data_IF_446423701930
#
_entry.id   IF_446423701930
#
_cell.length_a   1.000
_cell.length_b   1.000
_cell.length_c   1.000
_cell.angle_alpha   90.00
_cell.angle_beta   90.00
_cell.angle_gamma   90.00
#
_symmetry.space_group_name_H-M   'P 1'
#
loop_
_entity.id
_entity.type
_entity.pdbx_description
1 polymer ?
#
# COMPACT_ATOMS: atom_id res chain seq x y z
N UNK A 1 15.18 -3.60 0.64
CA UNK A 1 14.06 -3.12 -0.91
C UNK A 1 14.58 -2.49 -1.98
N UNK A 2 15.06 -1.61 -2.12
CA UNK A 2 16.13 -0.95 -3.63
C UNK A 2 16.84 -1.82 -3.91
N UNK A 3 17.79 -2.44 -3.52
CA UNK A 3 19.12 -2.92 -3.85
C UNK A 3 18.76 -5.00 -4.09
N UNK A 4 17.68 -5.19 -3.38
CA UNK A 4 17.24 -6.51 -3.59
C UNK A 4 15.99 -7.01 -4.56
N UNK A 5 15.31 -5.40 -4.53
CA UNK A 5 13.89 -5.88 -5.94
C UNK A 5 15.41 -5.33 -7.27
N UNK A 6 16.03 -4.78 -7.42
CA UNK A 6 17.08 -4.27 -8.81
C UNK A 6 17.68 -5.89 -9.04
N UNK A 7 18.28 -6.75 -7.75
CA UNK A 7 18.86 -7.75 -8.24
C UNK A 7 17.83 -8.70 -8.70
N UNK A 8 16.65 -9.16 -8.52
CA UNK A 8 15.36 -9.39 -8.47
C UNK A 8 15.39 -9.35 -9.60
N UNK A 9 15.13 -8.10 -10.07
CA UNK A 9 14.48 -7.54 -11.46
C UNK A 9 15.58 -8.45 -12.52
N UNK A 10 16.29 -7.52 -12.13
CA UNK A 10 17.78 -8.37 -13.22
C UNK A 10 17.82 -10.04 -13.33
N UNK A 11 17.41 -10.63 -11.92
CA UNK A 11 17.89 -12.20 -12.04
C UNK A 11 16.44 -12.60 -13.41
N UNK A 12 15.61 -11.89 -13.11
CA UNK A 12 14.02 -12.09 -13.70
C UNK A 12 14.33 -11.54 -15.62
N UNK A 13 14.71 -10.34 -15.56
CA UNK A 13 15.33 -9.84 -17.16
C UNK A 13 16.27 -11.23 -17.78
N UNK A 14 17.47 -11.66 -17.56
CA UNK A 14 18.32 -12.19 -17.89
C UNK A 14 18.02 -13.37 -17.85
N UNK A 15 17.24 -14.31 -16.67
CA UNK A 15 17.22 -16.09 -16.82
C UNK A 15 15.79 -16.45 -16.66
N UNK A 16 14.35 -15.63 -16.58
CA UNK A 16 13.32 -15.93 -16.29
C UNK A 16 12.36 -14.99 -16.77
N UNK A 17 12.19 -14.04 -18.27
CA UNK A 17 11.99 -12.96 -18.43
C UNK A 17 9.87 -13.37 -18.42
N UNK A 18 9.77 -14.59 -18.56
CA UNK A 18 8.55 -14.96 -18.63
C UNK A 18 7.64 -15.29 -17.33
N UNK A 19 8.75 -14.74 -16.01
CA UNK A 19 8.02 -15.47 -14.67
C UNK A 19 7.91 -13.95 -14.46
N UNK A 20 6.23 -13.52 -14.06
CA UNK A 20 5.24 -12.26 -13.54
C UNK A 20 6.33 -12.03 -12.46
N UNK A 21 6.30 -10.75 -12.30
CA UNK A 21 6.48 -10.32 -10.78
C UNK A 21 5.25 -8.95 -10.40
N UNK A 22 4.60 -9.73 -8.95
CA UNK A 22 3.60 -8.49 -8.51
C UNK A 22 4.02 -7.86 -7.02
N UNK A 23 4.72 -6.89 -7.32
CA UNK A 23 5.33 -5.74 -6.18
C UNK A 23 4.01 -5.22 -4.85
N UNK A 24 4.78 -6.04 -3.66
CA UNK A 24 3.68 -5.30 -2.51
C UNK A 24 4.59 -3.90 -2.05
N UNK A 25 4.19 -2.85 -2.69
CA UNK A 25 4.22 -1.46 -2.46
C UNK A 25 3.39 -0.94 -1.11
N UNK A 26 3.27 0.61 -1.20
CA UNK A 26 2.86 0.62 -0.18
C UNK A 26 1.91 2.00 -0.26
N UNK A 27 1.31 2.36 0.33
CA UNK A 27 0.35 3.93 -0.04
C UNK A 27 1.08 5.03 0.75
N UNK A 28 2.01 4.92 1.47
CA UNK A 28 3.33 5.76 2.10
C UNK A 28 3.93 6.55 0.70
N UNK A 29 4.32 5.81 -0.35
CA UNK A 29 4.64 6.54 -1.70
C UNK A 29 3.79 8.07 -2.23
N UNK A 30 2.84 7.96 -1.38
CA UNK A 30 2.11 9.21 -1.54
C UNK A 30 2.40 10.45 -0.71
N UNK A 31 3.19 10.23 -0.07
CA UNK A 31 3.65 10.95 1.42
C UNK A 31 3.14 11.40 2.30
N UNK A 32 2.87 12.62 3.01
CA UNK A 32 2.30 13.28 3.62
C UNK A 32 0.73 13.66 3.53
N UNK A 33 0.32 13.64 2.35
CA UNK A 33 -0.69 14.72 1.32
C UNK A 33 -0.59 16.14 1.68
N UNK A 34 0.14 16.74 1.76
CA UNK A 34 0.16 17.95 2.89
C UNK A 34 -0.21 19.55 1.90
N UNK A 35 -0.61 18.91 0.87
CA UNK A 35 -1.29 20.10 -0.30
C UNK A 35 -2.94 19.73 0.05
N UNK A 36 -3.15 18.91 0.69
CA UNK A 36 -4.70 18.71 1.14
C UNK A 36 -5.26 19.14 2.26
N UNK A 37 -5.79 20.28 2.43
CA UNK A 37 -6.93 20.01 3.54
C UNK A 37 -7.86 19.24 4.24
N UNK A 38 -7.87 19.35 5.26
CA UNK A 38 -8.80 18.35 6.03
C UNK A 38 -9.45 19.27 6.67
N UNK A 39 -10.73 18.89 7.07
CA UNK A 39 -11.68 19.64 8.00
C UNK A 39 -11.85 18.49 9.26
N UNK A 40 -12.15 18.88 10.49
CA UNK A 40 -12.62 17.59 11.53
C UNK A 40 -14.70 17.97 11.34
N UNK A 41 -14.88 16.76 10.92
CA UNK A 41 -16.92 16.45 10.72
C UNK A 41 -17.00 14.96 11.31
N UNK A 42 -17.65 15.44 12.61
CA UNK A 42 -18.36 13.47 13.04
C UNK A 42 -16.93 12.81 13.50
N UNK A 43 -16.80 13.73 14.17
CA UNK A 43 -15.36 13.11 15.09
C UNK A 43 -14.24 12.14 13.92
N UNK A 44 -14.42 12.96 12.72
CA UNK A 44 -13.20 12.40 11.72
C UNK A 44 -12.36 13.06 11.23
N UNK A 45 -11.12 13.01 10.53
CA UNK A 45 -10.77 14.14 9.81
C UNK A 45 -11.39 13.60 8.56
N UNK A 46 -12.10 14.92 7.34
CA UNK A 46 -12.28 14.36 5.86
C UNK A 46 -12.01 15.64 5.05
N UNK A 47 -11.56 15.17 3.72
CA UNK A 47 -11.12 15.95 2.66
C UNK A 47 -11.59 16.61 2.76
N UNK A 48 -11.46 18.67 2.36
CA UNK A 48 -12.17 19.76 1.93
C UNK A 48 -12.97 19.61 0.67
N UNK A 49 -11.42 18.95 -0.72
CA UNK A 49 -12.04 18.46 -1.82
C UNK A 49 -12.52 17.53 -1.90
N UNK A 50 -13.48 17.82 -2.83
CA UNK A 50 -14.76 16.58 -3.17
C UNK A 50 -14.53 15.74 -3.58
N UNK A 51 -13.42 15.62 -4.60
CA UNK A 51 -13.11 14.99 -5.52
C UNK A 51 -12.54 13.57 -4.38
N UNK A 52 -11.11 14.16 -3.99
CA UNK A 52 -10.59 13.47 -2.72
C UNK A 52 -11.44 12.67 -1.68
N UNK A 53 -12.81 13.79 -1.43
CA UNK A 53 -13.72 12.86 -0.75
C UNK A 53 -14.36 11.70 -0.74
N UNK A 54 -14.84 11.91 -2.09
CA UNK A 54 -15.36 11.31 -3.04
C UNK A 54 -14.70 9.83 -3.65
N UNK A 55 -13.74 9.64 -3.97
CA UNK A 55 -12.87 9.31 -4.64
C UNK A 55 -11.90 8.56 -3.84
N UNK A 56 -11.32 9.61 -2.98
CA UNK A 56 -9.47 8.93 -2.32
C UNK A 56 -8.98 9.35 -3.34
N UNK A 57 -7.70 8.67 -2.86
CA UNK A 57 -6.28 8.98 -3.70
C UNK A 57 -6.05 8.49 -4.96
N UNK A 58 -5.93 8.36 -5.95
CA UNK A 58 -5.95 7.67 -7.12
C UNK A 58 -4.35 7.59 -7.46
N UNK A 59 -4.37 6.56 -8.60
CA UNK A 59 -3.25 5.94 -8.61
C UNK A 59 -1.85 7.50 -9.90
N UNK A 60 -3.00 8.54 -10.06
CA UNK A 60 -2.09 9.04 -11.16
C UNK A 60 -1.40 10.26 -10.36
N UNK A 61 -1.99 10.33 -9.00
CA UNK A 61 -1.16 11.34 -7.73
C UNK A 61 0.19 11.52 -7.71
N UNK A 62 1.12 12.72 -8.21
CA UNK A 62 2.64 12.50 -7.96
C UNK A 62 2.94 11.97 -6.50
N UNK A 63 3.84 11.62 -7.08
CA UNK A 63 4.61 10.01 -5.63
C UNK A 63 5.37 11.29 -4.81
N UNK A 64 5.47 10.97 -3.58
CA UNK A 64 5.91 12.00 -2.69
C UNK A 64 6.45 10.99 -1.61
N UNK A 65 7.80 11.10 -1.55
CA UNK A 65 8.51 9.51 -0.90
C UNK A 65 9.44 10.39 0.57
N UNK A 66 7.85 10.32 1.76
CA UNK A 66 8.97 10.33 2.51
C UNK A 66 8.92 9.50 3.90
N UNK A 67 10.09 9.58 4.92
CA UNK A 67 11.00 8.33 5.50
C UNK A 67 11.64 7.25 4.82
N UNK A 68 12.65 6.94 5.41
CA UNK A 68 13.31 5.97 4.89
C UNK A 68 12.66 4.88 4.08
N UNK A 69 11.87 4.34 4.89
CA UNK A 69 10.55 3.50 4.40
C UNK A 69 10.38 3.51 2.98
N UNK A 70 8.88 4.81 3.10
CA UNK A 70 8.74 5.09 2.40
C UNK A 70 9.25 5.63 0.72
N UNK A 71 10.82 6.10 0.89
CA UNK A 71 11.51 6.42 -0.19
C UNK A 71 11.92 4.83 -0.70
N UNK A 72 12.22 4.05 0.04
CA UNK A 72 12.58 2.40 -0.07
C UNK A 72 11.96 1.54 -0.53
N UNK A 73 10.55 2.19 -0.38
CA UNK A 73 9.50 1.63 -1.13
C UNK A 73 9.33 1.82 -2.32
N UNK A 74 8.96 2.99 -2.42
CA UNK A 74 8.73 4.11 -3.67
C UNK A 74 10.06 4.04 -5.18
N UNK A 75 11.14 4.01 -4.59
CA UNK A 75 12.17 3.54 -5.67
C UNK A 75 11.94 2.18 -5.94
N UNK A 76 12.15 1.30 -5.47
CA UNK A 76 11.46 -0.40 -5.41
C UNK A 76 10.22 -0.62 -6.82
N UNK A 77 9.31 0.05 -6.25
CA UNK A 77 8.05 0.75 -6.88
C UNK A 77 8.24 0.97 -8.69
N UNK A 78 8.92 2.33 -8.33
CA UNK A 78 9.14 2.76 -9.62
C UNK A 78 10.55 1.65 -11.02
N UNK A 79 11.35 0.94 -10.11
CA UNK A 79 12.30 0.31 -10.79
C UNK A 79 10.73 -0.50 -11.29
N UNK A 80 10.04 -1.38 -10.45
CA UNK A 80 9.23 -2.60 -10.84
C UNK A 80 8.43 -2.01 -12.61
N UNK A 81 8.04 -0.93 -12.43
CA UNK A 81 7.23 -0.14 -13.67
C UNK A 81 7.99 0.33 -14.52
N UNK A 82 9.23 0.13 -14.37
CA UNK A 82 9.83 0.61 -15.36
C UNK A 82 10.96 -0.18 -16.23
N UNK A 83 10.73 -1.37 -15.42
CA UNK A 83 11.07 -2.97 -16.27
C UNK A 83 9.96 -3.59 -16.97
N UNK A 84 9.38 -3.11 -16.24
CA UNK A 84 7.93 -3.51 -17.71
C UNK A 84 7.80 -2.49 -19.09
N UNK A 85 8.07 -0.98 -18.70
CA UNK A 85 8.13 -0.10 -19.63
C UNK A 85 9.52 -0.23 -20.78
N UNK A 86 10.70 -0.56 -19.97
CA UNK A 86 11.82 -0.79 -20.31
C UNK A 86 12.18 -1.70 -21.27
N UNK A 87 12.20 -3.14 -20.67
CA UNK A 87 12.20 -4.70 -21.35
C UNK A 87 11.23 -5.24 -21.19
N UNK A 88 9.99 -4.91 -21.11
CA UNK A 88 8.72 -5.67 -21.39
C UNK A 88 8.30 -7.23 -19.98
N UNK A 89 8.70 -6.98 -19.21
CA UNK A 89 8.70 -7.35 -17.89
C UNK A 89 7.15 -7.58 -17.37
N UNK A 90 6.60 -8.64 -17.46
CA UNK A 90 5.36 -9.12 -16.81
C UNK A 90 5.03 -8.27 -15.25
N UNK A 91 5.32 -7.10 -15.09
CA UNK A 91 5.08 -6.70 -13.37
C UNK A 91 3.82 -5.41 -13.26
N UNK A 92 3.58 -5.95 -11.95
CA UNK A 92 2.49 -4.75 -11.58
C UNK A 92 3.03 -4.88 -10.00
N UNK A 93 2.15 -3.03 -9.09
CA UNK A 93 3.03 -2.72 -8.32
C UNK A 93 1.61 -2.61 -7.54
N UNK A 94 1.36 -3.07 -6.58
CA UNK A 94 -0.20 -2.95 -5.13
C UNK A 94 0.76 -1.92 -4.48
N UNK A 95 -0.04 -0.93 -4.16
CA UNK A 95 0.42 0.48 -3.37
C UNK A 95 -0.71 -0.02 -2.54
N UNK A 96 -0.36 -0.79 -1.23
CA UNK A 96 -1.73 -1.38 -0.46
C UNK A 96 -1.91 -0.01 1.03
N UNK A 97 -2.89 -0.12 1.70
CA UNK A 97 -3.29 0.56 2.93
C UNK A 97 -2.81 -0.98 4.05
N UNK A 98 -3.08 -0.27 4.81
CA UNK A 98 -2.83 -1.16 6.16
C UNK A 98 -3.97 -2.69 6.34
N UNK A 99 -3.18 -3.95 5.69
CA UNK A 99 -3.64 -4.55 5.93
C UNK A 99 -3.70 -5.56 7.41
N UNK A 100 -4.89 -6.41 7.64
CA UNK A 100 -5.19 -6.76 8.48
C UNK A 100 -5.78 -8.40 8.67
N UNK A 101 -5.60 -9.14 9.69
CA UNK A 101 -6.26 -10.44 9.19
C UNK A 101 -5.94 -11.90 10.34
N UNK A 102 -6.41 -12.83 10.44
CA UNK A 102 -6.23 -14.22 11.65
C UNK A 102 -4.78 -14.32 11.18
N UNK A 103 -4.01 -14.23 12.29
CA UNK A 103 -2.59 -14.82 12.75
C UNK A 103 -1.56 -14.03 12.65
N UNK A 104 -2.22 -12.93 12.31
CA UNK A 104 -1.32 -11.47 12.44
C UNK A 104 -0.40 -11.14 13.79
N UNK A 105 0.47 -10.71 14.07
CA UNK A 105 1.31 -10.89 15.42
C UNK A 105 1.26 -9.58 15.32
N UNK A 106 0.67 -8.25 15.28
CA UNK A 106 0.81 -7.07 15.49
C UNK A 106 1.78 -6.42 16.57
N UNK A 107 2.42 -5.52 16.46
CA UNK A 107 3.08 -4.84 17.28
C UNK A 107 3.11 -3.46 17.15
N UNK A 108 3.63 -2.64 18.05
CA UNK A 108 3.39 -1.10 18.04
C UNK A 108 3.60 -0.15 16.83
N UNK A 109 4.73 -0.75 16.21
CA UNK A 109 5.33 -0.31 15.08
C UNK A 109 4.54 -1.16 13.85
N UNK A 110 4.02 -2.43 13.83
CA UNK A 110 3.46 -3.03 12.56
C UNK A 110 2.30 -3.61 12.88
N UNK A 111 1.05 -3.08 12.29
CA UNK A 111 0.14 -4.34 12.24
C UNK A 111 -0.60 -3.84 13.33
N UNK A 112 -1.21 -1.98 13.43
CA UNK A 112 -2.09 -1.58 14.73
C UNK A 112 -3.06 -2.14 15.10
N UNK A 113 -4.17 -2.75 14.30
CA UNK A 113 -5.33 -3.47 14.38
C UNK A 113 -4.97 -4.90 15.20
N UNK A 114 -4.39 -5.36 14.57
CA UNK A 114 -3.94 -6.82 15.86
C UNK A 114 -3.46 -6.23 16.71
N UNK A 115 -2.72 -5.39 16.97
CA UNK A 115 -1.86 -4.67 17.81
C UNK A 115 -3.03 -4.31 19.24
N UNK A 116 -3.82 -3.63 18.56
CA UNK A 116 -4.78 -3.10 19.73
C UNK A 116 -5.98 -4.36 20.04
N UNK A 117 -5.83 -5.10 19.29
CA UNK A 117 -6.96 -6.06 19.44
C UNK A 117 -6.31 -7.32 20.05
N UNK A 118 -5.07 -7.72 20.13
CA UNK A 118 -4.25 -8.26 21.55
C UNK A 118 -4.09 -7.64 22.84
N UNK A 119 -3.62 -6.35 22.79
CA UNK A 119 -3.31 -5.34 23.92
C UNK A 119 -4.84 -5.49 24.63
N UNK A 120 -6.20 -5.11 23.96
CA UNK A 120 -7.40 -5.29 24.31
C UNK A 120 -7.81 -6.23 25.27
N UNK A 121 -7.52 -7.96 24.36
CA UNK A 121 -7.64 -8.96 25.15
C UNK A 121 -7.09 -9.35 26.31
N UNK A 122 -5.52 -8.84 26.28
CA UNK A 122 -4.99 -9.27 27.68
C UNK A 122 -4.97 -7.99 28.90
N UNK A 123 -6.54 -7.62 28.45
CA UNK A 123 -6.47 -6.08 29.67
C UNK A 123 -5.01 -5.49 29.90
N UNK A 124 -4.43 -5.27 28.79
CA UNK A 124 -3.30 -4.12 28.72
C UNK A 124 -3.74 -3.03 28.01
N UNK A 125 -3.03 -1.82 28.71
CA UNK A 125 -3.50 -0.17 28.08
C UNK A 125 -3.09 -0.28 26.48
N UNK A 126 -4.23 0.31 25.94
CA UNK A 126 -3.66 1.21 24.47
C UNK A 126 -3.48 2.15 24.30
N UNK A 127 -2.29 2.86 23.67
CA UNK A 127 -2.07 3.99 23.12
C UNK A 127 -2.00 4.35 21.70
N UNK A 128 -3.05 5.68 21.98
CA UNK A 128 -3.57 6.17 20.88
C UNK A 128 -2.78 7.96 20.25
N UNK A 129 -1.96 7.39 19.65
CA UNK A 129 -1.13 8.53 18.87
C UNK A 129 -1.94 9.57 18.20
N UNK A 130 -1.41 10.72 18.87
CA UNK A 130 -2.38 12.12 18.07
C UNK A 130 -3.34 12.44 18.69
N UNK A 131 -4.74 12.86 18.20
CA UNK A 131 -5.77 13.52 18.80
C UNK A 131 -7.09 12.17 18.53
N UNK A 132 -6.66 10.95 18.03
CA UNK A 132 -7.64 9.76 18.04
C UNK A 132 -8.48 9.78 16.53
N UNK A 133 -8.74 10.97 15.86
CA UNK A 133 -9.32 11.32 15.11
C UNK A 133 -8.77 10.99 13.45
N UNK A 134 -7.65 10.21 13.74
CA UNK A 134 -7.22 9.79 12.01
C UNK A 134 -8.08 9.19 11.64
N UNK A 135 -8.51 8.85 10.63
CA UNK A 135 -8.80 7.89 9.70
C UNK A 135 -7.78 7.40 8.88
N UNK A 136 -8.20 5.80 8.94
CA UNK A 136 -7.22 5.17 8.39
C UNK A 136 -8.20 3.95 7.50
N UNK A 137 -7.66 3.90 6.50
CA UNK A 137 -7.67 2.58 5.70
C UNK A 137 -7.42 1.48 5.89
N UNK A 138 -8.55 0.32 5.85
CA UNK A 138 -7.98 -1.30 6.50
C UNK A 138 -8.43 -2.23 5.15
N UNK A 139 -7.33 -3.47 5.50
CA UNK A 139 -7.78 -4.45 4.25
C UNK A 139 -7.49 -5.56 4.94
N UNK A 140 -9.04 -6.29 4.51
CA UNK A 140 -8.73 -7.74 5.13
C UNK A 140 -8.14 -8.64 4.10
N UNK A 141 -6.86 -9.16 4.92
CA UNK A 141 -5.68 -10.13 4.52
C UNK A 141 -6.62 -10.71 2.79
N UNK A 142 -7.76 -11.71 3.33
CA UNK A 142 -8.20 -12.29 1.97
C UNK A 142 -8.77 -11.77 1.25
N UNK A 143 -8.96 -10.41 0.68
CA UNK A 143 -9.31 -9.67 0.18
C UNK A 143 -7.58 -8.83 -0.57
N UNK A 144 -6.44 -8.96 -0.16
CA UNK A 144 -5.35 -8.60 -0.51
C UNK A 144 -4.75 -9.83 -1.04
N UNK A 145 -5.14 -11.08 -0.88
CA UNK A 145 -4.66 -12.46 -1.43
C UNK A 145 -5.39 -12.61 -2.51
N UNK A 146 -6.73 -12.01 -2.70
CA UNK A 146 -7.47 -12.61 -3.93
C UNK A 146 -7.19 -11.51 -4.94
N UNK A 147 -6.85 -9.98 -4.30
CA UNK A 147 -6.43 -9.53 -5.56
C UNK A 147 -5.29 -9.75 -6.07
N UNK A 148 -4.10 -10.35 -5.17
CA UNK A 148 -3.20 -11.33 -5.93
C UNK A 148 -3.17 -12.39 -7.15
N UNK A 149 -3.74 -13.17 -6.33
CA UNK A 149 -4.52 -14.24 -7.45
C UNK A 149 -5.45 -13.78 -8.85
N UNK A 150 -5.90 -12.66 -8.73
CA UNK A 150 -6.40 -12.02 -9.77
C UNK A 150 -5.73 -11.29 -10.70
N UNK A 151 -4.43 -10.25 -10.02
CA UNK A 151 -3.54 -9.81 -10.75
C UNK A 151 -2.46 -11.33 -11.63
N UNK A 152 -2.08 -12.20 -10.52
CA UNK A 152 -1.19 -13.40 -11.55
C UNK A 152 -2.13 -13.92 -12.79
N UNK A 153 -3.43 -14.16 -12.14
CA UNK A 153 -3.89 -14.74 -13.70
C UNK A 153 -4.27 -13.80 -14.71
N UNK A 154 -4.54 -12.31 -14.43
CA UNK A 154 -4.48 -11.27 -15.64
C UNK A 154 -3.28 -10.73 -15.91
N UNK A 155 -1.98 -11.29 -15.65
CA UNK A 155 -0.70 -10.77 -15.41
C UNK A 155 -0.92 -9.25 -16.95
N UNK A 156 -1.07 -10.01 -18.26
CA UNK A 156 -1.00 -9.33 -19.45
C UNK A 156 -1.96 -8.11 -19.69
N UNK A 157 -3.03 -8.25 -18.72
CA UNK A 157 -3.29 -7.21 -18.77
C UNK A 157 -3.64 -5.78 -17.68
N UNK A 158 -2.83 -6.41 -16.54
CA UNK A 158 -2.17 -5.26 -15.39
C UNK A 158 -1.24 -4.93 -15.61
N UNK A 159 0.22 -6.11 -16.51
CA UNK A 159 1.49 -5.67 -16.43
C UNK A 159 1.62 -4.18 -16.76
N UNK A 160 3.22 -3.23 -16.14
CA UNK A 160 3.20 -1.94 -16.07
C UNK A 160 2.11 -0.84 -15.68
N UNK A 161 1.34 -1.44 -14.62
CA UNK A 161 0.47 -0.27 -13.95
C UNK A 161 0.71 -1.12 -12.31
N UNK A 162 0.07 0.30 -11.76
CA UNK A 162 0.24 0.53 -10.18
C UNK A 162 -1.19 0.65 -9.76
N UNK A 163 -1.68 -0.47 -9.17
CA UNK A 163 -3.00 -0.49 -8.57
C UNK A 163 -3.09 0.27 -6.58
N UNK A 164 -3.90 1.21 -6.70
CA UNK A 164 -3.89 0.94 -5.26
C UNK A 164 -4.99 -0.33 -4.38
N UNK A 165 -4.64 -0.32 -3.57
CA UNK A 165 -5.07 -1.59 -2.94
C UNK A 165 -5.32 -1.40 -1.48
N UNK A 166 -6.79 -0.92 -0.88
CA UNK A 166 -7.67 -0.79 0.33
C UNK A 166 -8.75 -1.26 0.57
N UNK A 167 -9.17 -1.37 1.43
CA UNK A 167 -10.86 -1.88 1.45
C UNK A 167 -11.84 -0.70 1.24
N UNK A 168 -11.33 0.70 1.27
CA UNK A 168 -12.42 1.15 0.51
C UNK A 168 -13.68 2.19 1.49
N UNK A 169 -14.33 2.99 1.63
CA UNK A 169 -14.68 4.26 2.00
C UNK A 169 -15.97 3.38 2.69
N UNK A 170 -16.33 2.29 3.01
CA UNK A 170 -17.60 1.25 3.46
C UNK A 170 -17.20 0.54 4.58
N UNK A 171 -15.55 0.07 4.57
CA UNK A 171 -14.50 -0.61 5.32
C UNK A 171 -14.09 0.15 6.76
#
# INVERSE_FOLDING_TARGET
NITATFQLLEAIRTRAAHVPLIFASTNKVYGDLADLDFVLEDEAYRPVDPQVRAHGIGEARPLDFHTPYGVSKGAADQYVLDYARSFGLKTCVFRMSCIYGQRQMGTEDQGWVAHFLIRALNGEPITLYGDGHQVRDVLDVRDAVNAYIAAWRRIDDVAGRAFNLGGGPDN
#
